data_IF_187613731623
#
_entry.id   IF_187613731623
#
_cell.length_a   1.000
_cell.length_b   1.000
_cell.length_c   1.000
_cell.angle_alpha   90.00
_cell.angle_beta   90.00
_cell.angle_gamma   90.00
#
_symmetry.space_group_name_H-M   'P 1'
#
loop_
_entity.id
_entity.type
_entity.pdbx_description
1 polymer ?
#
# COMPACT_ATOMS: atom_id res chain seq x y z
N UNK A 1 25.48 4.34 -5.02
CA UNK A 1 24.08 4.87 -4.35
C UNK A 1 23.94 3.52 -5.15
N UNK A 2 22.73 2.83 -4.63
CA UNK A 2 22.10 2.00 -5.24
C UNK A 2 20.85 1.87 -5.41
N UNK A 3 20.32 1.49 -6.94
CA UNK A 3 19.05 1.72 -6.99
C UNK A 3 18.07 0.43 -6.52
N UNK A 4 17.09 1.06 -5.80
CA UNK A 4 16.10 0.06 -5.57
C UNK A 4 14.95 -0.08 -6.23
N UNK A 5 14.28 -0.62 -6.11
CA UNK A 5 12.62 -0.77 -6.70
C UNK A 5 12.28 -0.11 -6.06
N UNK A 6 11.87 1.12 -6.50
CA UNK A 6 11.03 2.39 -5.49
C UNK A 6 9.31 2.23 -6.00
N UNK A 7 8.60 2.77 -5.21
CA UNK A 7 7.35 3.25 -5.04
C UNK A 7 6.73 4.01 -4.35
N UNK A 8 6.02 4.77 -4.82
CA UNK A 8 5.39 5.86 -4.01
C UNK A 8 3.36 5.86 -4.88
N UNK A 9 2.69 6.20 -3.86
CA UNK A 9 1.33 6.50 -3.67
C UNK A 9 0.99 7.95 -3.12
N UNK A 10 0.70 8.79 -4.15
CA UNK A 10 0.05 10.35 -3.63
C UNK A 10 -1.21 10.13 -2.94
N UNK A 11 -1.90 10.61 -2.21
CA UNK A 11 -2.96 11.21 -2.22
C UNK A 11 -4.22 9.80 -2.41
N UNK A 12 -3.51 8.28 -2.17
CA UNK A 12 -4.01 7.08 -2.33
C UNK A 12 -5.19 6.87 -1.32
N UNK A 13 -5.75 5.84 -1.53
CA UNK A 13 -6.78 5.32 -0.62
C UNK A 13 -5.97 4.24 0.27
N UNK A 14 -5.94 3.94 1.52
CA UNK A 14 -5.74 2.85 2.23
C UNK A 14 -6.86 1.85 2.95
N UNK A 15 -6.87 0.74 2.88
CA UNK A 15 -7.53 0.43 3.20
C UNK A 15 -7.70 -1.45 3.23
N UNK A 16 -8.32 -2.06 4.39
CA UNK A 16 -8.19 -3.61 4.50
C UNK A 16 -7.40 -3.53 5.49
N UNK A 17 -6.78 -3.24 6.11
CA UNK A 17 -5.39 -2.85 7.04
C UNK A 17 -5.65 -3.36 8.19
N UNK A 18 -4.79 -4.86 8.08
CA UNK A 18 -4.56 -5.78 8.93
C UNK A 18 -3.53 -5.95 10.03
N UNK A 19 -3.57 -6.08 11.20
CA UNK A 19 -2.87 -5.81 12.11
C UNK A 19 -2.01 -6.82 12.75
N UNK A 20 -0.65 -7.36 12.41
CA UNK A 20 -0.45 -8.81 12.76
C UNK A 20 0.93 -8.84 14.08
N UNK A 21 1.02 -7.42 14.67
CA UNK A 21 1.59 -7.45 15.77
C UNK A 21 3.04 -6.18 15.09
N UNK A 22 3.95 -7.34 14.61
CA UNK A 22 5.23 -7.00 14.19
C UNK A 22 4.79 -6.05 12.81
N UNK A 23 4.02 -6.95 12.12
CA UNK A 23 3.65 -6.75 10.60
C UNK A 23 2.54 -5.72 10.46
N UNK A 24 2.16 -4.94 9.70
CA UNK A 24 0.72 -4.45 9.32
C UNK A 24 0.61 -4.34 8.07
N UNK A 25 -0.21 -5.18 7.10
CA UNK A 25 -0.13 -5.05 5.80
C UNK A 25 -1.72 -4.18 5.50
N UNK A 26 -1.51 -4.01 4.44
CA UNK A 26 -3.10 -2.84 3.98
C UNK A 26 -3.37 -3.20 2.45
N UNK A 27 -4.09 -2.60 1.61
CA UNK A 27 -4.25 -2.78 0.23
C UNK A 27 -4.30 -0.79 -0.04
N UNK A 28 -3.43 -0.16 -0.49
CA UNK A 28 -3.47 0.99 -0.81
C UNK A 28 -3.63 1.13 -2.50
N UNK A 29 -5.12 2.28 -2.97
CA UNK A 29 -5.14 1.90 -4.10
C UNK A 29 -5.01 3.61 -4.76
N UNK A 30 -4.89 3.76 -5.70
CA UNK A 30 -4.94 5.28 -6.86
C UNK A 30 -5.89 5.39 -7.51
N UNK A 31 -6.62 6.37 -7.33
CA UNK A 31 -7.98 6.81 -8.24
C UNK A 31 -7.79 7.76 -8.70
N UNK A 32 -7.76 8.03 -10.17
CA UNK A 32 -8.01 9.41 -10.80
C UNK A 32 -9.56 9.60 -11.08
N UNK A 33 -9.86 11.20 -10.78
CA UNK A 33 -11.34 11.62 -11.16
C UNK A 33 -11.39 11.68 -12.71
N UNK A 34 -12.16 11.42 -13.59
CA UNK A 34 -12.30 11.61 -14.98
C UNK A 34 -13.99 11.59 -15.22
N UNK A 35 -14.01 12.54 -16.19
CA UNK A 35 -15.15 12.88 -16.93
C UNK A 35 -15.83 12.29 -17.98
N UNK A 36 -16.64 11.83 -17.74
CA UNK A 36 -18.16 11.27 -18.78
C UNK A 36 -18.04 11.80 -20.23
N UNK A 37 -18.51 11.59 -21.19
CA UNK A 37 -19.10 12.62 -22.20
C UNK A 37 -20.28 13.10 -21.89
N UNK A 38 -20.99 13.01 -20.93
CA UNK A 38 -22.34 13.81 -20.13
C UNK A 38 -21.84 14.65 -19.55
N UNK A 39 -20.52 15.39 -18.85
CA UNK A 39 -20.31 16.12 -18.40
C UNK A 39 -19.93 15.50 -17.03
N UNK A 40 -20.47 14.51 -16.28
CA UNK A 40 -20.37 13.60 -15.15
C UNK A 40 -18.85 13.40 -14.71
N UNK A 41 -18.97 13.86 -13.67
CA UNK A 41 -17.43 13.39 -12.92
C UNK A 41 -17.27 11.69 -12.15
N UNK A 42 -16.68 10.87 -12.09
CA UNK A 42 -16.48 9.69 -11.54
C UNK A 42 -15.21 9.46 -11.18
N UNK A 43 -14.60 8.77 -10.53
CA UNK A 43 -13.65 7.78 -10.18
C UNK A 43 -13.38 7.04 -10.65
N UNK A 44 -12.10 6.79 -11.57
CA UNK A 44 -11.37 5.45 -11.50
C UNK A 44 -10.13 5.12 -10.93
N UNK A 45 -10.38 3.66 -10.96
CA UNK A 45 -9.33 3.26 -10.35
C UNK A 45 -7.94 3.20 -11.54
N UNK A 46 -7.09 3.70 -10.74
CA UNK A 46 -5.71 3.22 -11.59
C UNK A 46 -4.43 2.05 -11.30
N UNK A 47 -4.54 2.11 -10.02
CA UNK A 47 -3.63 1.00 -9.68
C UNK A 47 -4.19 0.36 -7.89
N UNK A 48 -3.80 -0.75 -7.33
CA UNK A 48 -3.57 -1.23 -6.58
C UNK A 48 -2.90 -2.03 -5.88
N UNK A 49 -1.90 -1.89 -4.86
CA UNK A 49 -1.25 -2.81 -4.44
C UNK A 49 -1.66 -3.39 -3.29
N UNK A 50 -1.10 -4.07 -2.37
CA UNK A 50 -0.44 -4.76 -1.49
C UNK A 50 0.78 -4.33 -0.87
N UNK A 51 0.06 -3.37 0.82
CA UNK A 51 1.54 -3.00 1.02
C UNK A 51 1.91 -3.57 2.35
N UNK A 52 2.92 -4.05 2.53
CA UNK A 52 3.57 -4.27 3.87
C UNK A 52 4.28 -3.06 5.10
N UNK A 53 3.63 -2.88 5.85
CA UNK A 53 4.57 -2.47 6.99
C UNK A 53 5.12 -2.79 7.76
N UNK A 54 6.57 -2.18 8.17
CA UNK A 54 7.69 -2.83 9.01
C UNK A 54 7.84 -2.51 9.93
N UNK A 55 8.56 -0.74 9.48
CA UNK A 55 8.28 -0.20 10.42
C UNK A 55 7.95 0.42 12.08
N UNK A 56 8.37 0.32 13.25
CA UNK A 56 7.72 0.17 14.42
C UNK A 56 6.84 1.55 14.61
N UNK A 57 8.09 2.83 13.94
CA UNK A 57 7.16 4.19 14.46
C UNK A 57 6.02 4.29 13.40
N UNK A 58 6.31 3.42 12.10
CA UNK A 58 4.84 3.63 11.44
C UNK A 58 3.84 2.91 11.64
N UNK A 59 3.93 1.97 12.16
CA UNK A 59 3.10 0.77 12.52
C UNK A 59 2.02 1.79 14.06
N UNK A 60 2.81 2.44 14.84
CA UNK A 60 2.77 2.68 15.80
C UNK A 60 1.60 4.09 15.55
N UNK A 61 1.69 4.67 14.57
CA UNK A 61 0.72 6.01 13.49
C UNK A 61 -0.04 5.18 13.25
N UNK A 62 0.16 4.03 12.70
CA UNK A 62 -1.61 3.53 12.19
C UNK A 62 -2.29 3.10 13.29
N UNK A 63 -1.92 1.99 14.36
CA UNK A 63 -2.43 1.55 15.37
C UNK A 63 -4.33 2.06 15.56
N UNK A 64 -3.84 3.19 16.24
CA UNK A 64 -4.79 4.03 16.51
C UNK A 64 -6.09 4.24 15.05
N UNK A 65 -5.89 4.38 14.03
CA UNK A 65 -6.63 4.77 12.56
C UNK A 65 -7.09 3.80 12.74
N UNK A 66 -6.55 2.64 12.62
CA UNK A 66 -7.72 1.76 12.08
C UNK A 66 -8.10 0.57 13.27
N UNK A 67 -8.17 1.59 14.13
CA UNK A 67 -9.44 0.79 14.99
C UNK A 67 -10.83 1.74 14.88
N UNK A 68 -10.09 3.20 14.39
CA UNK A 68 -11.10 3.85 14.18
C UNK A 68 -11.95 4.06 13.16
N UNK A 69 -11.28 3.59 11.89
CA UNK A 69 -11.48 4.31 10.41
C UNK A 69 -10.91 2.63 9.58
N UNK A 70 -11.98 1.81 8.70
CA UNK A 70 -11.57 1.29 8.07
C UNK A 70 -11.13 1.83 6.59
N UNK A 71 -11.02 2.64 6.12
CA UNK A 71 -10.11 3.34 5.32
C UNK A 71 -9.74 4.35 5.35
N UNK A 72 -8.95 5.48 4.56
CA UNK A 72 -8.47 6.62 4.57
C UNK A 72 -7.42 7.13 4.28
N UNK A 73 -7.19 8.52 3.62
CA UNK A 73 -6.42 8.90 2.53
C UNK A 73 -4.61 8.92 2.87
N UNK A 74 -3.76 8.81 2.15
CA UNK A 74 -2.32 8.64 2.51
C UNK A 74 -1.39 9.31 1.40
N UNK A 75 -0.46 9.58 1.92
CA UNK A 75 0.79 9.54 1.06
C UNK A 75 2.00 8.04 1.41
N UNK A 76 2.22 7.50 0.43
CA UNK A 76 3.19 6.62 0.96
C UNK A 76 4.08 6.26 0.14
N UNK A 77 5.97 5.88 0.74
CA UNK A 77 6.63 5.01 -0.03
C UNK A 77 7.35 4.28 0.30
N UNK A 78 8.07 3.87 -0.48
CA UNK A 78 8.60 2.21 -0.20
C UNK A 78 9.84 1.86 -1.22
N UNK A 79 9.57 0.00 -0.93
CA UNK A 79 10.37 -0.43 -2.11
C UNK A 79 9.70 -1.42 -2.37
N UNK A 80 10.32 -2.16 -3.23
CA UNK A 80 10.12 -3.72 -4.35
C UNK A 80 10.95 -4.19 -3.79
N UNK A 81 10.37 -5.68 -3.11
CA UNK A 81 11.63 -6.90 -3.02
C UNK A 81 10.75 -7.96 -3.58
N UNK A 82 11.48 -9.04 -3.96
CA UNK A 82 10.49 -10.43 -4.75
C UNK A 82 11.55 -11.66 -3.88
N UNK A 83 10.37 -12.28 -2.77
CA UNK A 83 10.94 -13.41 -1.95
C UNK A 83 10.37 -14.63 -3.19
N UNK A 84 11.55 -15.73 -3.01
CA UNK A 84 11.74 -16.60 -3.71
C UNK A 84 11.80 -17.47 -3.28
N UNK A 85 10.63 -18.63 -3.63
CA UNK A 85 10.19 -20.00 -2.61
C UNK A 85 10.36 -21.25 -3.13
N UNK A 86 10.62 -22.21 -3.18
CA UNK A 86 11.07 -23.30 -3.35
C UNK A 86 9.57 -24.45 -3.04
N UNK A 87 8.72 -24.94 -3.60
CA UNK A 87 8.19 -25.62 -2.73
C UNK A 87 7.27 -27.00 -3.88
N UNK A 88 7.87 -28.17 -3.38
CA UNK A 88 7.40 -29.52 -3.37
C UNK A 88 7.98 -29.38 -5.37
N UNK A 89 9.06 -28.86 -5.68
CA UNK A 89 9.93 -28.61 -6.75
C UNK A 89 9.26 -27.43 -7.57
N UNK A 90 8.37 -26.83 -6.84
CA UNK A 90 8.03 -26.08 -7.85
C UNK A 90 8.47 -24.46 -7.42
N UNK A 91 8.97 -23.33 -7.96
CA UNK A 91 9.82 -22.27 -7.86
C UNK A 91 8.62 -21.40 -7.92
N UNK A 92 8.17 -20.63 -6.46
CA UNK A 92 7.59 -19.69 -6.30
C UNK A 92 7.97 -17.99 -6.77
N UNK A 93 7.25 -16.97 -6.55
CA UNK A 93 7.80 -15.66 -6.78
C UNK A 93 6.69 -14.93 -6.06
N UNK A 94 7.04 -14.13 -4.91
CA UNK A 94 5.98 -13.35 -3.82
C UNK A 94 6.71 -11.82 -4.46
N UNK A 95 6.13 -10.61 -4.48
CA UNK A 95 6.48 -9.41 -4.63
C UNK A 95 5.70 -8.86 -3.25
N UNK A 96 6.83 -8.30 -3.05
CA UNK A 96 6.59 -7.40 -1.57
C UNK A 96 6.67 -5.78 -1.34
N UNK A 97 6.05 -5.03 -1.55
CA UNK A 97 6.01 -3.58 -1.56
C UNK A 97 5.97 -3.08 0.46
N UNK A 98 7.23 -2.85 0.54
CA UNK A 98 7.54 -2.25 2.36
C UNK A 98 7.25 -0.95 1.99
N UNK A 99 6.89 -0.44 2.60
CA UNK A 99 6.64 1.12 3.10
C UNK A 99 7.63 1.85 4.19
N UNK A 100 8.58 3.04 4.15
CA UNK A 100 9.43 3.38 4.59
C UNK A 100 8.62 4.83 4.92
N UNK A 101 7.76 5.13 4.18
CA UNK A 101 7.49 6.70 4.41
C UNK A 101 5.99 6.50 4.69
N UNK A 102 5.01 7.51 5.61
CA UNK A 102 4.14 7.47 5.83
C UNK A 102 3.09 8.78 5.98
N UNK A 103 2.28 9.15 5.30
CA UNK A 103 1.90 10.29 5.77
C UNK A 103 0.73 9.90 5.65
N UNK A 104 -0.76 10.50 6.92
CA UNK A 104 -2.18 10.43 6.59
C UNK A 104 -2.62 11.94 6.29
N UNK A 105 -3.34 11.94 5.68
CA UNK A 105 -4.04 13.11 5.01
C UNK A 105 -5.27 13.63 5.90
#
# INVERSE_FOLDING_TARGET
>A
MNTVNEFKFNNALLKSVRDYGNVVKGIVQSRQTEYTPDGQMRARFIASRQVTFTDPSIIAQLRPLITDKTEFFVNLSGYMTTTVREDKGQTKWYDNQIVTALEVL
#
